data_IF_077436009467
#
_entry.id   IF_077436009467
#
_cell.length_a   1.000
_cell.length_b   1.000
_cell.length_c   1.000
_cell.angle_alpha   90.00
_cell.angle_beta   90.00
_cell.angle_gamma   90.00
#
_symmetry.space_group_name_H-M   'P 1'
#
loop_
_entity.id
_entity.type
_entity.pdbx_description
1 polymer ?
#
# COMPACT_ATOMS: atom_id res chain seq x y z
N UNK A 1 -7.28 20.22 -8.91
CA UNK A 1 -8.49 20.74 -7.43
C UNK A 1 -7.85 19.74 -6.67
N UNK A 2 -7.39 19.95 -5.07
CA UNK A 2 -7.85 18.85 -4.20
C UNK A 2 -8.59 19.18 -3.46
N UNK A 3 -8.97 17.33 -2.43
CA UNK A 3 -10.24 17.69 -1.81
C UNK A 3 -9.09 16.86 -0.65
N UNK A 4 -9.26 17.64 0.55
CA UNK A 4 -9.09 16.54 1.77
C UNK A 4 -10.22 16.18 2.28
N UNK A 5 -10.19 15.15 3.26
CA UNK A 5 -10.88 14.75 4.04
C UNK A 5 -10.54 14.25 4.99
N UNK A 6 -10.92 14.36 6.50
CA UNK A 6 -9.85 13.51 7.92
C UNK A 6 -9.32 12.24 7.19
N UNK A 7 -9.74 11.45 6.24
CA UNK A 7 -9.43 10.09 6.24
C UNK A 7 -8.41 10.05 4.64
N UNK A 8 -8.54 10.70 3.96
CA UNK A 8 -7.92 10.58 3.02
C UNK A 8 -7.75 11.78 2.26
N UNK A 9 -6.37 12.29 0.93
CA UNK A 9 -6.44 13.10 0.24
C UNK A 9 -6.61 12.67 -1.23
N UNK A 10 -7.19 13.73 -1.89
CA UNK A 10 -7.30 13.37 -3.39
C UNK A 10 -6.69 14.69 -4.26
N UNK A 11 -6.09 13.78 -5.36
CA UNK A 11 -5.00 14.68 -5.98
C UNK A 11 -5.57 13.84 -7.69
N UNK A 12 -6.48 14.96 -8.44
CA UNK A 12 -6.48 15.33 -9.60
C UNK A 12 -5.80 15.38 -10.57
N UNK A 13 -5.16 14.43 -11.17
CA UNK A 13 -4.13 14.78 -12.93
C UNK A 13 -5.13 14.62 -14.04
N UNK A 14 -6.04 15.61 -14.36
CA UNK A 14 -6.32 16.02 -15.76
C UNK A 14 -5.91 15.67 -17.13
N UNK A 15 -4.62 15.98 -16.97
CA UNK A 15 -3.93 15.55 -18.39
C UNK A 15 -3.96 13.94 -18.63
N UNK A 16 -3.60 12.99 -18.09
CA UNK A 16 -3.14 11.72 -17.64
C UNK A 16 -4.97 10.92 -17.42
N UNK A 17 -5.67 11.68 -16.97
CA UNK A 17 -7.01 11.61 -16.85
C UNK A 17 -6.95 10.24 -15.29
N UNK A 18 -6.43 10.54 -14.49
CA UNK A 18 -5.67 10.06 -12.88
C UNK A 18 -6.20 10.92 -11.97
N UNK A 19 -7.21 10.43 -10.86
CA UNK A 19 -7.07 10.43 -9.48
C UNK A 19 -6.92 9.77 -8.77
N UNK A 20 -5.75 9.97 -7.66
CA UNK A 20 -4.84 9.79 -7.04
C UNK A 20 -5.65 9.64 -5.40
N UNK A 21 -5.85 8.71 -4.44
CA UNK A 21 -6.52 9.05 -3.53
C UNK A 21 -5.88 7.78 -2.35
N UNK A 22 -4.80 8.65 -1.16
CA UNK A 22 -3.97 8.54 -0.49
C UNK A 22 -4.39 8.09 1.20
N UNK A 23 -4.82 7.44 1.79
CA UNK A 23 -4.85 7.33 2.88
C UNK A 23 -3.87 7.45 3.94
N UNK A 24 -4.44 8.02 5.00
CA UNK A 24 -3.36 8.16 5.34
C UNK A 24 -3.00 7.63 7.13
N UNK A 25 -4.38 7.50 7.94
CA UNK A 25 -4.29 6.65 8.93
C UNK A 25 -4.99 5.36 9.38
N UNK A 26 -6.10 4.82 8.31
CA UNK A 26 -6.85 3.77 8.53
C UNK A 26 -6.28 2.41 7.58
N UNK A 27 -6.35 1.21 8.35
CA UNK A 27 -6.61 0.36 7.41
C UNK A 27 -7.48 0.45 6.34
N UNK A 28 -7.13 0.50 4.96
CA UNK A 28 -8.00 0.78 3.79
C UNK A 28 -9.00 -0.43 3.84
N UNK A 29 -10.06 -0.52 4.75
CA UNK A 29 -11.00 -1.37 4.56
C UNK A 29 -12.51 -1.32 3.19
N UNK A 30 -12.88 -2.39 2.93
CA UNK A 30 -13.67 -2.23 1.58
C UNK A 30 -14.20 -0.89 2.20
N UNK A 31 -15.04 -0.94 2.62
CA UNK A 31 -16.30 0.38 3.52
C UNK A 31 -15.90 1.76 3.10
N UNK A 32 -14.43 1.69 3.71
CA UNK A 32 -13.72 3.28 3.29
C UNK A 32 -13.91 3.32 1.86
N UNK A 33 -13.01 2.02 1.22
CA UNK A 33 -13.24 2.12 -0.26
C UNK A 33 -14.30 2.61 -0.99
N UNK A 34 -15.48 1.68 -0.78
CA UNK A 34 -16.56 2.23 -1.32
C UNK A 34 -16.89 3.42 -1.22
N UNK A 35 -17.13 4.00 0.06
CA UNK A 35 -16.81 5.32 0.29
C UNK A 35 -16.87 6.59 -0.72
N UNK A 36 -15.08 6.24 -0.84
CA UNK A 36 -14.33 6.93 -1.63
C UNK A 36 -14.65 6.97 -3.51
N UNK A 37 -15.35 5.92 -3.64
CA UNK A 37 -15.89 5.48 -5.16
C UNK A 37 -16.99 6.16 -5.57
N UNK A 38 -18.09 5.86 -4.09
CA UNK A 38 -19.18 6.40 -4.63
C UNK A 38 -18.51 8.44 -4.50
N UNK A 39 -17.84 8.87 -3.87
CA UNK A 39 -17.69 10.16 -4.42
C UNK A 39 -16.85 10.35 -5.64
N UNK A 40 -16.03 9.68 -6.01
CA UNK A 40 -15.81 9.51 -7.56
C UNK A 40 -16.42 9.14 -8.41
N UNK A 41 -17.67 9.12 -8.58
CA UNK A 41 -18.33 8.49 -9.30
C UNK A 41 -18.42 8.83 -10.79
N UNK A 42 -18.16 10.76 -10.96
CA UNK A 42 -18.41 11.64 -11.52
C UNK A 42 -17.11 11.09 -12.69
N UNK A 43 -15.78 11.08 -12.12
CA UNK A 43 -14.45 10.85 -12.77
C UNK A 43 -14.74 9.06 -13.16
N UNK A 44 -15.05 8.16 -12.62
CA UNK A 44 -15.55 6.85 -13.26
C UNK A 44 -16.50 7.11 -14.66
N UNK A 45 -17.50 7.95 -14.31
CA UNK A 45 -18.48 7.99 -15.60
C UNK A 45 -17.43 8.46 -17.07
N UNK A 46 -16.32 9.44 -16.67
CA UNK A 46 -15.43 10.02 -17.77
C UNK A 46 -14.60 9.37 -17.69
N UNK A 47 -14.02 7.84 -17.55
CA UNK A 47 -13.05 7.20 -17.86
C UNK A 47 -12.15 7.79 -17.29
N UNK A 48 -12.22 8.10 -16.18
CA UNK A 48 -10.84 8.41 -15.78
C UNK A 48 -10.14 7.02 -14.50
N UNK A 49 -9.21 7.26 -14.70
CA UNK A 49 -8.45 5.87 -13.91
C UNK A 49 -7.96 6.39 -12.15
N UNK A 50 -9.00 5.72 -11.70
CA UNK A 50 -8.73 6.11 -9.76
C UNK A 50 -7.91 5.16 -9.50
N UNK A 51 -6.76 5.19 -8.73
CA UNK A 51 -5.62 5.07 -7.53
C UNK A 51 -5.83 5.59 -6.40
N UNK A 52 -6.10 4.57 -5.83
CA UNK A 52 -6.48 4.26 -4.55
C UNK A 52 -5.19 3.36 -3.69
N UNK A 53 -4.54 4.44 -2.96
CA UNK A 53 -3.22 4.26 -2.15
C UNK A 53 -3.49 3.90 -0.94
N UNK A 54 -3.19 3.17 -0.09
CA UNK A 54 -3.10 2.64 1.46
C UNK A 54 -2.81 2.20 2.41
N UNK A 55 -2.32 1.39 3.63
CA UNK A 55 -2.47 0.70 4.15
C UNK A 55 -3.20 -0.75 3.56
N UNK A 56 -3.46 -1.83 3.44
CA UNK A 56 -3.95 -3.00 3.78
C UNK A 56 -3.33 -3.92 4.28
N UNK A 57 -3.79 -3.87 5.93
CA UNK A 57 -3.38 -5.19 6.57
C UNK A 57 -3.62 -6.65 6.28
N UNK A 58 -5.07 -6.93 5.92
CA UNK A 58 -5.24 -7.75 5.37
C UNK A 58 -6.56 -7.80 3.38
N UNK A 59 -6.27 -8.45 3.03
CA UNK A 59 -7.23 -7.89 1.89
C UNK A 59 -8.84 -8.84 2.83
N UNK A 60 -9.99 -8.15 2.05
CA UNK A 60 -10.98 -8.56 2.48
C UNK A 60 -11.74 -9.25 1.38
N UNK A 61 -12.39 -10.43 1.29
CA UNK A 61 -13.41 -11.36 0.64
C UNK A 61 -14.35 -10.08 -0.07
N UNK A 62 -14.73 -9.27 0.66
CA UNK A 62 -15.15 -8.21 -0.57
C UNK A 62 -14.21 -7.44 -1.24
N UNK A 63 -13.19 -7.08 -1.12
CA UNK A 63 -12.06 -6.35 -2.09
C UNK A 63 -11.65 -7.15 -2.99
N UNK A 64 -11.67 -8.67 -2.88
CA UNK A 64 -11.68 -9.85 -3.36
C UNK A 64 -12.33 -9.60 -4.71
N UNK A 65 -13.24 -10.45 -4.09
CA UNK A 65 -14.97 -10.23 -4.72
C UNK A 65 -14.95 -8.94 -5.84
N UNK A 66 -14.69 -7.58 -5.43
CA UNK A 66 -14.88 -6.32 -5.92
C UNK A 66 -13.39 -6.51 -7.22
N UNK A 67 -12.57 -7.12 -6.83
CA UNK A 67 -11.47 -6.90 -7.58
C UNK A 67 -11.50 -8.18 -8.73
N UNK A 68 -12.29 -9.33 -8.44
CA UNK A 68 -12.94 -10.48 -9.42
C UNK A 68 -13.79 -9.85 -10.19
N UNK A 69 -14.77 -8.68 -9.75
CA UNK A 69 -16.31 -8.13 -10.64
C UNK A 69 -15.56 -6.73 -11.90
N UNK A 70 -14.35 -6.56 -11.51
CA UNK A 70 -13.49 -5.41 -12.09
C UNK A 70 -12.76 -6.27 -12.58
N UNK A 71 -12.49 -7.62 -12.85
CA UNK A 71 -11.82 -8.29 -13.72
C UNK A 71 -12.58 -8.64 -15.08
N UNK A 72 -13.91 -9.45 -14.44
CA UNK A 72 -14.72 -9.91 -14.99
C UNK A 72 -15.48 -9.03 -16.47
N UNK A 73 -15.40 -7.71 -16.35
CA UNK A 73 -15.73 -6.35 -17.26
C UNK A 73 -14.78 -5.65 -17.50
N UNK A 74 -13.18 -5.98 -17.64
CA UNK A 74 -12.55 -5.35 -18.32
C UNK A 74 -12.22 -3.96 -17.47
N UNK A 75 -12.08 -3.44 -16.25
CA UNK A 75 -11.72 -2.82 -15.46
C UNK A 75 -11.20 -2.54 -14.82
N UNK A 76 -9.76 -3.66 -14.69
CA UNK A 76 -8.74 -3.95 -13.70
C UNK A 76 -8.45 -2.43 -13.51
N UNK A 77 -7.70 -2.25 -14.88
CA UNK A 77 -7.36 -0.79 -15.03
C UNK A 77 -7.63 0.27 -14.75
N UNK A 78 -8.99 0.20 -14.44
CA UNK A 78 -9.87 1.64 -14.12
C UNK A 78 -9.86 1.95 -12.71
N UNK A 79 -9.86 1.28 -11.79
CA UNK A 79 -9.94 0.98 -10.63
C UNK A 79 -8.27 0.47 -10.13
N UNK A 80 -7.52 1.13 -9.50
CA UNK A 80 -5.86 0.35 -8.94
C UNK A 80 -6.11 0.35 -7.70
N UNK A 81 -5.77 -0.57 -6.93
CA UNK A 81 -5.85 -0.42 -5.57
C UNK A 81 -4.36 -0.78 -5.11
N UNK A 82 -3.69 0.02 -4.24
CA UNK A 82 -2.04 -0.71 -3.65
C UNK A 82 -2.12 -0.06 -2.81
N UNK A 83 -1.38 -1.38 -1.84
CA UNK A 83 -0.96 -1.16 -0.88
C UNK A 83 0.16 -0.69 -0.51
N UNK A 84 0.32 0.50 0.69
CA UNK A 84 1.93 1.08 0.45
C UNK A 84 2.78 0.37 1.34
N UNK A 85 2.24 -0.85 2.11
CA UNK A 85 3.49 -2.04 2.55
C UNK A 85 4.40 -2.38 1.43
N UNK A 86 5.34 -1.76 1.23
CA UNK A 86 6.56 -2.94 0.39
C UNK A 86 6.70 -3.77 0.26
N UNK A 87 6.09 -4.77 1.76
CA UNK A 87 6.38 -6.18 1.63
C UNK A 87 5.30 -6.61 2.21
N UNK A 88 4.88 -7.95 1.84
CA UNK A 88 3.83 -8.63 2.70
C UNK A 88 4.06 -8.87 4.06
N UNK A 89 3.03 -9.34 4.95
CA UNK A 89 3.88 -9.43 6.86
C UNK A 89 4.39 -10.21 6.86
N UNK A 90 3.97 -11.29 6.02
CA UNK A 90 5.28 -12.96 6.22
C UNK A 90 6.30 -12.64 5.46
N UNK A 91 6.83 -11.76 4.44
CA UNK A 91 8.05 -11.61 3.53
C UNK A 91 8.86 -10.97 4.81
N UNK A 92 8.24 -9.69 5.24
CA UNK A 92 8.94 -8.97 6.48
C UNK A 92 9.21 -9.46 7.30
N UNK A 93 8.64 -10.52 7.88
CA UNK A 93 9.36 -11.56 9.28
C UNK A 93 10.44 -12.19 8.81
N UNK A 94 10.32 -12.87 7.43
CA UNK A 94 11.30 -13.64 6.92
C UNK A 94 12.78 -12.71 6.99
N UNK A 95 12.44 -11.37 6.22
CA UNK A 95 13.40 -10.87 6.04
C UNK A 95 13.84 -9.88 7.92
N UNK A 96 13.08 -10.12 8.55
CA UNK A 96 13.48 -9.50 9.91
C UNK A 96 14.12 -10.38 10.42
N UNK A 97 13.72 -11.51 10.67
CA UNK A 97 14.68 -12.92 10.75
C UNK A 97 16.36 -13.24 10.08
N UNK A 98 16.01 -13.19 9.22
CA UNK A 98 17.52 -13.18 8.38
C UNK A 98 17.92 -11.93 8.87
N UNK A 99 17.57 -10.24 8.89
CA UNK A 99 18.70 -9.41 9.38
C UNK A 99 19.05 -9.65 10.85
N UNK A 100 18.79 -10.33 11.28
CA UNK A 100 18.74 -10.91 13.20
C UNK A 100 19.97 -11.89 12.54
N UNK A 101 20.02 -12.66 11.95
CA UNK A 101 21.20 -14.19 11.80
C UNK A 101 22.25 -13.48 11.38
N UNK A 102 22.00 -12.35 10.55
CA UNK A 102 23.39 -11.73 9.86
C UNK A 102 24.13 -10.47 10.72
N UNK A 103 23.36 -10.21 11.71
CA UNK A 103 23.67 -8.93 12.72
C UNK A 103 24.43 -10.47 13.98
N UNK A 104 23.92 -11.59 13.91
CA UNK A 104 24.95 -11.88 15.32
C UNK A 104 26.09 -13.21 14.40
N UNK A 105 25.90 -12.84 13.03
CA UNK A 105 27.03 -12.86 12.46
C UNK A 105 28.28 -11.92 12.36
N UNK A 106 28.17 -10.73 12.99
CA UNK A 106 28.77 -9.76 12.79
C UNK A 106 28.46 -8.50 11.91
N UNK A 107 27.88 -8.59 11.08
CA UNK A 107 27.38 -7.86 9.78
C UNK A 107 26.93 -6.77 10.62
N UNK A 108 27.57 -5.66 9.33
CA UNK A 108 26.96 -4.06 10.28
C UNK A 108 25.58 -4.27 9.41
N UNK A 109 24.76 -2.88 9.98
CA UNK A 109 23.32 -2.50 9.34
C UNK A 109 23.55 -2.38 7.87
N UNK A 110 24.55 -1.27 7.51
CA UNK A 110 25.09 -1.24 5.87
C UNK A 110 24.97 -2.28 5.40
N UNK A 111 25.63 -3.48 5.95
CA UNK A 111 26.06 -4.32 4.66
C UNK A 111 24.67 -5.24 4.85
N UNK A 112 24.16 -5.70 6.36
CA UNK A 112 22.68 -6.28 5.98
C UNK A 112 21.44 -5.54 5.29
N UNK A 113 21.79 -4.02 5.03
CA UNK A 113 20.48 -3.30 3.92
C UNK A 113 20.86 -3.82 2.78
N UNK A 114 22.50 -3.77 2.48
CA UNK A 114 22.81 -4.01 0.65
C UNK A 114 22.58 -5.55 0.94
N UNK A 115 22.84 -6.47 1.72
CA UNK A 115 22.41 -7.68 1.25
C UNK A 115 20.94 -8.25 0.86
N UNK A 116 19.87 -7.15 2.06
CA UNK A 116 18.68 -7.45 1.91
C UNK A 116 17.98 -7.17 1.13
N UNK A 117 18.65 -5.89 0.16
CA UNK A 117 17.90 -4.88 -0.21
C UNK A 117 16.70 -3.87 0.34
N UNK A 118 17.30 -3.69 1.69
CA UNK A 118 16.11 -3.38 2.39
C UNK A 118 16.56 -1.67 3.44
N UNK A 119 16.18 -0.40 3.32
CA UNK A 119 16.63 0.87 3.93
C UNK A 119 17.11 -0.17 5.28
N UNK A 120 18.53 1.30 5.38
CA UNK A 120 18.98 0.98 6.67
C UNK A 120 18.07 1.42 7.51
N UNK A 121 17.20 2.50 7.74
CA UNK A 121 16.72 2.62 8.82
C UNK A 121 15.63 1.21 8.89
N UNK A 122 14.99 0.70 8.21
CA UNK A 122 14.75 -0.60 8.46
C UNK A 122 15.04 -1.72 9.28
N UNK A 123 16.20 -1.54 9.18
CA UNK A 123 17.16 -2.52 9.40
C UNK A 123 17.65 -2.47 10.49
N UNK A 124 17.56 -1.29 10.82
CA UNK A 124 18.49 -0.71 12.61
C UNK A 124 16.84 -1.24 13.70
N UNK A 125 15.88 -0.47 12.88
CA UNK A 125 14.49 -0.82 13.72
C UNK A 125 14.55 -2.36 13.85
N UNK A 126 14.87 -3.40 13.23
CA UNK A 126 14.90 -4.67 13.62
C UNK A 126 15.41 -5.33 14.49
N UNK A 127 16.50 -5.05 14.10
CA UNK A 127 18.08 -5.35 14.88
C UNK A 127 17.86 -4.60 16.38
N UNK A 128 17.29 -3.48 16.52
CA UNK A 128 17.48 -2.66 18.20
C UNK A 128 16.43 -2.72 18.66
N UNK A 129 15.35 -3.17 18.63
CA UNK A 129 14.10 -3.39 19.18
C UNK A 129 13.83 -4.46 20.19
N UNK A 130 14.72 -5.45 19.95
CA UNK A 130 15.24 -6.72 21.12
C UNK A 130 16.60 -6.55 20.96
N UNK A 131 17.34 -6.26 22.17
CA UNK A 131 18.25 -6.14 23.13
C UNK A 131 18.28 -7.77 23.31
N UNK A 132 19.26 -8.80 22.88
CA UNK A 132 19.73 -10.10 23.50
C UNK A 132 19.47 -9.61 25.54
#
# INVERSE_FOLDING_TARGET
MNLSTNAYDVEINEKDKVVTVTFHNSNMTFKVIKSALIQLKSYIERDYQIKIIGYISKESSNLTAFKFALSLFGHENRIIIENKSRYHKFERRKLMERARELRDKGLTVKEISNELKVPIKTVYRWIHKYPQ
#
